data_IF_252858850033
#
_entry.id   IF_252858850033
#
_cell.length_a   1.000
_cell.length_b   1.000
_cell.length_c   1.000
_cell.angle_alpha   90.00
_cell.angle_beta   90.00
_cell.angle_gamma   90.00
#
_symmetry.space_group_name_H-M   'P 1'
#
loop_
_entity.id
_entity.type
_entity.pdbx_description
1 polymer ?
#
# COMPACT_ATOMS: atom_id res chain seq x y z
N UNK A 1 13.01 12.26 -2.35
CA UNK A 1 13.68 11.13 -2.92
C UNK A 1 14.76 10.93 -3.84
N UNK A 2 16.06 11.46 -3.77
CA UNK A 2 16.99 11.12 -5.03
C UNK A 2 17.04 9.49 -5.39
N UNK A 3 17.40 8.48 -4.56
CA UNK A 3 17.75 7.37 -5.00
C UNK A 3 16.92 6.57 -4.88
N UNK A 4 15.42 6.47 -5.38
CA UNK A 4 14.57 5.46 -5.10
C UNK A 4 15.13 4.37 -6.58
N UNK A 5 15.46 5.45 -7.59
CA UNK A 5 15.62 4.13 -8.67
C UNK A 5 16.39 3.49 -8.88
N UNK A 6 17.91 3.75 -7.95
CA UNK A 6 18.45 2.81 -7.13
C UNK A 6 18.75 1.81 -6.70
N UNK A 7 17.91 2.06 -5.47
CA UNK A 7 17.23 1.57 -4.56
C UNK A 7 16.59 0.12 -5.35
N UNK A 8 15.69 0.23 -6.55
CA UNK A 8 14.96 -0.68 -6.83
C UNK A 8 15.73 -1.13 -8.21
N UNK A 9 16.45 -0.83 -8.84
CA UNK A 9 17.42 -1.34 -9.18
C UNK A 9 18.48 -2.87 -8.44
N UNK A 10 18.56 -2.39 -7.42
CA UNK A 10 19.40 -3.18 -6.32
C UNK A 10 18.34 -3.98 -5.96
N UNK A 11 17.17 -3.75 -5.39
CA UNK A 11 16.28 -5.00 -4.90
C UNK A 11 15.79 -5.54 -5.37
N UNK A 12 15.35 -5.06 -7.18
CA UNK A 12 14.59 -5.99 -8.38
C UNK A 12 16.05 -7.25 -9.00
N UNK A 13 17.48 -6.89 -8.32
CA UNK A 13 18.20 -8.26 -8.69
C UNK A 13 17.87 -8.96 -7.73
N UNK A 14 17.66 -9.12 -6.09
CA UNK A 14 17.45 -9.86 -5.69
C UNK A 14 15.47 -10.59 -5.33
N UNK A 15 14.92 -9.78 -5.10
CA UNK A 15 13.87 -10.72 -5.34
C UNK A 15 12.47 -9.16 -6.08
N UNK A 16 11.01 -9.68 -6.53
CA UNK A 16 10.17 -8.79 -6.63
C UNK A 16 9.79 -7.82 -6.00
N UNK A 17 9.38 -6.86 -6.80
CA UNK A 17 9.38 -5.49 -5.90
C UNK A 17 8.11 -4.50 -6.25
N UNK A 18 7.07 -3.97 -4.80
CA UNK A 18 6.08 -3.57 -5.11
C UNK A 18 6.36 -2.02 -5.06
N UNK A 19 6.32 -1.00 -5.40
CA UNK A 19 6.06 -0.06 -5.33
C UNK A 19 4.96 0.75 -4.99
N UNK A 20 4.57 1.24 -3.95
CA UNK A 20 3.01 1.97 -3.64
C UNK A 20 3.56 3.53 -3.46
N UNK A 21 2.80 3.98 -4.52
CA UNK A 21 3.13 5.45 -4.69
C UNK A 21 1.82 6.52 -5.54
N UNK A 22 1.48 7.51 -4.83
CA UNK A 22 0.24 8.36 -5.54
C UNK A 22 0.36 8.65 -7.38
N UNK A 23 1.35 8.41 -7.73
CA UNK A 23 1.77 8.61 -9.40
C UNK A 23 1.73 9.72 -9.53
N UNK A 24 2.14 10.42 -9.08
CA UNK A 24 2.32 12.28 -9.63
C UNK A 24 3.36 12.49 -9.86
N UNK A 25 3.74 14.40 -9.77
CA UNK A 25 5.24 14.17 -10.08
C UNK A 25 6.62 13.68 -9.85
N UNK A 26 6.78 12.92 -8.27
CA UNK A 26 7.94 12.57 -8.64
C UNK A 26 8.16 11.16 -9.17
N UNK A 27 7.02 10.69 -9.55
CA UNK A 27 7.17 9.61 -10.77
C UNK A 27 7.19 10.42 -12.21
N UNK A 28 5.91 10.94 -12.44
CA UNK A 28 6.54 11.88 -13.97
C UNK A 28 7.69 12.59 -14.36
N UNK A 29 8.48 12.98 -13.38
CA UNK A 29 9.79 13.66 -13.41
C UNK A 29 10.63 12.17 -13.50
N UNK A 30 10.55 11.31 -13.46
CA UNK A 30 11.05 10.24 -13.03
C UNK A 30 11.20 9.10 -14.02
N UNK A 31 10.21 9.42 -15.36
CA UNK A 31 10.07 8.51 -15.98
C UNK A 31 11.10 7.09 -17.17
N UNK A 32 12.09 8.28 -17.34
CA UNK A 32 13.51 8.02 -18.11
C UNK A 32 13.82 7.37 -17.22
N UNK A 33 14.01 7.57 -16.26
CA UNK A 33 15.21 6.59 -15.08
C UNK A 33 13.89 5.25 -14.63
N UNK A 34 12.90 5.29 -14.90
CA UNK A 34 12.21 3.81 -14.22
C UNK A 34 12.31 3.30 -15.42
N UNK A 35 11.88 3.44 -16.79
CA UNK A 35 12.57 3.13 -17.45
C UNK A 35 13.51 2.11 -17.57
N UNK A 36 14.87 2.66 -17.16
CA UNK A 36 15.83 2.13 -16.85
C UNK A 36 16.00 0.23 -16.30
N UNK A 37 14.88 0.39 -15.38
CA UNK A 37 14.32 -0.48 -14.56
C UNK A 37 13.58 -2.36 -15.18
N UNK A 38 13.76 -1.75 -16.42
CA UNK A 38 13.01 -2.49 -17.54
C UNK A 38 13.86 -3.45 -17.82
N UNK A 39 13.62 -5.14 -17.63
CA UNK A 39 14.18 -6.29 -17.89
C UNK A 39 14.71 -6.41 -16.38
N UNK A 40 15.18 -5.80 -15.38
CA UNK A 40 15.24 -6.17 -14.07
C UNK A 40 14.92 -7.78 -13.71
N UNK A 41 15.91 -8.58 -13.15
CA UNK A 41 16.08 -10.11 -12.92
C UNK A 41 14.89 -10.11 -12.47
N UNK A 42 13.89 -9.80 -11.27
CA UNK A 42 12.75 -9.63 -11.20
C UNK A 42 11.59 -8.24 -11.20
N UNK A 43 10.86 -8.91 -11.41
CA UNK A 43 9.40 -7.81 -11.83
C UNK A 43 9.44 -6.44 -10.88
N UNK A 44 9.62 -5.81 -11.09
CA UNK A 44 8.72 -4.39 -10.60
C UNK A 44 7.04 -3.78 -10.93
N UNK A 45 6.50 -3.53 -9.77
CA UNK A 45 5.11 -3.44 -9.98
C UNK A 45 5.01 -2.00 -9.07
N UNK A 46 3.72 -1.06 -9.62
CA UNK A 46 3.41 -0.07 -8.90
C UNK A 46 1.91 0.05 -8.93
N UNK A 47 1.59 0.41 -7.85
CA UNK A 47 0.19 0.54 -6.96
C UNK A 47 0.04 1.84 -7.17
N UNK A 48 -1.14 2.72 -7.49
CA UNK A 48 -1.36 3.92 -7.48
C UNK A 48 -2.69 4.53 -6.84
N UNK A 49 -2.45 5.12 -5.54
CA UNK A 49 -3.62 5.90 -5.51
C UNK A 49 -4.45 6.66 -5.64
N UNK A 50 -5.42 6.13 -5.74
CA UNK A 50 -6.45 7.32 -5.83
C UNK A 50 -7.81 6.86 -5.66
N UNK A 51 -7.98 7.42 -4.43
CA UNK A 51 -8.74 7.61 -3.36
C UNK A 51 -10.27 7.61 -4.04
N UNK A 52 -10.69 8.08 -4.64
CA UNK A 52 -11.68 8.63 -5.06
C UNK A 52 -11.61 8.94 -6.59
N UNK A 53 -13.40 8.25 -7.39
CA UNK A 53 -13.41 8.51 -8.67
C UNK A 53 -14.09 9.75 -8.97
N UNK A 54 -14.49 10.46 -8.16
CA UNK A 54 -14.72 11.69 -8.54
C UNK A 54 -13.22 12.88 -8.19
N UNK A 55 -12.70 13.53 -9.31
CA UNK A 55 -11.96 14.28 -9.15
C UNK A 55 -11.53 15.66 -7.94
N UNK A 56 -12.71 15.94 -7.67
CA UNK A 56 -12.14 17.17 -6.74
C UNK A 56 -12.12 16.87 -5.62
N UNK A 57 -13.43 15.23 -5.19
CA UNK A 57 -13.12 14.91 -3.73
C UNK A 57 -11.86 14.55 -3.85
N UNK A 58 -11.06 13.63 -4.42
CA UNK A 58 -9.38 12.82 -4.73
C UNK A 58 -8.79 14.44 -4.44
N UNK A 59 -8.82 15.25 -4.87
CA UNK A 59 -7.72 16.70 -5.16
C UNK A 59 -8.48 17.36 -3.76
N UNK A 60 -9.36 17.19 -3.03
CA UNK A 60 -9.45 17.91 -1.55
C UNK A 60 -8.36 17.34 -0.87
N UNK A 61 -7.92 16.11 -0.45
CA UNK A 61 -7.16 15.93 0.66
C UNK A 61 -5.64 15.40 -0.05
N UNK A 62 -5.38 15.54 -1.68
CA UNK A 62 -4.63 15.18 -2.18
C UNK A 62 -3.64 16.47 -3.04
N UNK A 63 -3.82 17.69 -3.23
CA UNK A 63 -4.17 18.90 -3.66
C UNK A 63 -4.54 18.66 -5.33
N UNK A 64 -4.81 19.75 -6.18
CA UNK A 64 -5.46 20.12 -7.06
C UNK A 64 -4.35 20.04 -8.34
N UNK A 65 -5.28 18.93 -9.33
CA UNK A 65 -4.52 18.43 -10.18
C UNK A 65 -3.89 17.01 -10.09
N UNK A 66 -4.19 16.46 -9.18
CA UNK A 66 -3.51 15.26 -8.62
C UNK A 66 -3.97 13.96 -9.01
N UNK A 67 -5.41 14.24 -8.87
CA UNK A 67 -6.35 13.02 -9.82
C UNK A 67 -6.02 12.55 -11.15
N UNK A 68 -5.98 13.66 -12.06
CA UNK A 68 -5.25 13.46 -13.22
C UNK A 68 -3.84 13.00 -13.31
N UNK A 69 -2.58 13.87 -12.71
CA UNK A 69 -1.34 13.41 -12.69
C UNK A 69 -1.63 11.69 -12.01
N UNK A 70 -2.30 11.52 -11.19
CA UNK A 70 -2.13 10.23 -11.12
C UNK A 70 -2.34 9.24 -12.03
N UNK A 71 -3.39 9.37 -12.82
CA UNK A 71 -4.18 9.21 -13.85
C UNK A 71 -2.42 8.62 -15.40
N UNK A 72 -2.30 9.85 -15.41
CA UNK A 72 -0.84 10.11 -16.19
C UNK A 72 0.23 9.21 -16.06
N UNK A 73 0.40 9.21 -15.20
CA UNK A 73 1.88 8.78 -14.39
C UNK A 73 1.31 6.79 -14.07
N UNK A 74 0.49 6.43 -14.05
CA UNK A 74 -0.46 5.05 -14.11
C UNK A 74 -0.23 4.83 -15.65
N UNK A 75 -0.73 5.73 -16.68
CA UNK A 75 -0.97 5.33 -17.86
C UNK A 75 1.02 5.11 -18.31
N UNK A 76 1.51 6.06 -18.23
CA UNK A 76 3.25 6.18 -18.73
C UNK A 76 3.67 5.38 -18.18
N UNK A 77 3.47 4.60 -16.89
CA UNK A 77 4.21 3.13 -16.07
C UNK A 77 3.80 1.95 -17.05
N UNK A 78 1.96 1.71 -17.08
CA UNK A 78 1.85 0.73 -17.90
C UNK A 78 2.17 0.83 -19.49
N UNK A 79 2.41 1.37 -20.30
CA UNK A 79 2.97 1.56 -21.68
C UNK A 79 4.33 1.52 -21.19
N UNK A 80 5.19 1.43 -20.07
CA UNK A 80 6.30 1.04 -20.37
C UNK A 80 6.54 -0.66 -20.11
N UNK A 81 5.52 -0.90 -19.88
CA UNK A 81 5.32 -2.65 -19.47
C UNK A 81 5.70 -2.91 -18.27
N UNK A 82 5.33 -1.87 -17.45
CA UNK A 82 5.18 -2.64 -15.90
C UNK A 82 3.76 -2.57 -15.40
N UNK A 83 3.54 -3.72 -14.80
CA UNK A 83 2.63 -4.20 -13.64
C UNK A 83 2.06 -2.90 -13.05
N UNK A 84 0.83 -2.29 -13.60
CA UNK A 84 0.05 -1.65 -12.51
C UNK A 84 -1.14 -1.23 -11.77
N UNK A 85 -1.22 -1.72 -10.31
CA UNK A 85 -3.02 -1.86 -9.91
C UNK A 85 -3.20 -0.65 -9.45
N UNK A 86 -4.12 0.06 -8.93
CA UNK A 86 -5.08 0.86 -8.08
C UNK A 86 -5.67 0.52 -6.95
N UNK A 87 -4.93 1.49 -5.92
CA UNK A 87 -5.26 1.80 -4.54
C UNK A 87 -6.26 2.25 -4.34
N UNK A 88 -7.75 2.58 -3.72
CA UNK A 88 -8.91 3.24 -3.30
C UNK A 88 -9.51 3.40 -2.17
N UNK A 89 -9.97 4.13 -1.45
CA UNK A 89 -10.08 4.06 -0.56
C UNK A 89 -11.83 3.63 -0.65
N UNK A 90 -12.22 3.02 0.29
CA UNK A 90 -13.60 2.62 0.54
C UNK A 90 -14.81 3.07 1.58
N UNK A 91 -15.83 3.61 1.78
CA UNK A 91 -16.76 3.99 2.89
C UNK A 91 -17.26 2.45 3.16
N UNK A 92 -17.67 2.62 4.57
CA UNK A 92 -17.93 1.10 5.34
C UNK A 92 -19.06 0.50 4.61
N UNK A 93 -20.33 1.34 3.99
CA UNK A 93 -21.86 1.19 3.74
C UNK A 93 -21.29 1.26 2.03
N UNK A 94 -20.60 1.21 1.45
CA UNK A 94 -20.55 1.02 -0.41
C UNK A 94 -21.02 0.03 -1.04
N UNK A 95 -21.51 0.09 -2.58
CA UNK A 95 -21.60 -0.97 -3.17
C UNK A 95 -20.30 -0.98 -3.87
N UNK A 96 -19.03 -1.99 -3.24
CA UNK A 96 -17.72 -2.05 -4.02
C UNK A 96 -17.82 -2.40 -5.27
N UNK A 97 -18.78 -3.29 -5.60
CA UNK A 97 -19.00 -3.62 -6.94
C UNK A 97 -19.23 -2.41 -7.90
N UNK A 98 -20.09 -1.34 -7.83
CA UNK A 98 -19.98 -0.31 -8.39
C UNK A 98 -19.14 0.74 -8.65
N UNK A 99 -18.87 1.22 -7.56
CA UNK A 99 -17.54 1.87 -7.52
C UNK A 99 -16.48 1.22 -8.16
N UNK A 100 -15.91 0.28 -8.11
CA UNK A 100 -15.27 -0.02 -9.00
C UNK A 100 -15.79 -0.36 -10.50
N UNK A 101 -16.52 -0.25 -11.17
CA UNK A 101 -17.32 0.05 -12.04
C UNK A 101 -16.87 1.49 -12.37
N UNK A 102 -17.06 2.49 -11.73
CA UNK A 102 -16.62 3.53 -11.99
C UNK A 102 -15.52 3.57 -12.39
N UNK A 103 -14.72 3.37 -11.54
CA UNK A 103 -12.84 3.19 -11.47
C UNK A 103 -12.62 1.86 -12.93
N UNK A 104 -13.25 1.17 -13.20
CA UNK A 104 -12.84 0.24 -14.61
C UNK A 104 -13.58 1.77 -15.53
N UNK A 105 -14.39 2.49 -15.88
CA UNK A 105 -14.51 3.37 -16.55
C UNK A 105 -13.50 4.50 -16.96
N UNK A 106 -13.15 4.84 -15.95
CA UNK A 106 -11.83 5.66 -15.55
C UNK A 106 -10.42 5.32 -16.03
N UNK A 107 -10.00 3.38 -15.41
CA UNK A 107 -9.14 3.39 -16.63
C UNK A 107 -9.01 3.04 -18.08
N UNK A 108 -9.94 3.23 -18.37
CA UNK A 108 -10.58 2.77 -20.55
C UNK A 108 -10.44 4.27 -21.09
N UNK A 109 -10.93 5.39 -20.00
CA UNK A 109 -10.94 7.18 -20.17
C UNK A 109 -9.58 7.23 -20.11
N UNK A 110 -8.55 6.61 -19.23
CA UNK A 110 -7.34 6.94 -19.41
C UNK A 110 -6.33 5.89 -20.14
N UNK A 111 -7.27 5.53 -20.84
CA UNK A 111 -6.34 4.22 -21.80
C UNK A 111 -5.38 3.11 -20.84
N UNK A 112 -5.92 2.75 -19.63
CA UNK A 112 -5.39 1.69 -19.18
C UNK A 112 -6.42 0.14 -19.24
N UNK A 113 -5.86 -0.47 -18.93
CA UNK A 113 -6.91 -1.95 -18.83
C UNK A 113 -8.14 -1.79 -18.04
N UNK A 114 -9.59 -2.71 -18.55
CA UNK A 114 -10.76 -2.06 -17.46
C UNK A 114 -10.75 -3.09 -16.41
N UNK A 115 -9.60 -4.02 -16.62
CA UNK A 115 -9.70 -5.37 -15.69
C UNK A 115 -8.29 -5.04 -14.98
N UNK A 116 -7.76 -4.16 -14.42
CA UNK A 116 -6.66 -3.56 -14.14
C UNK A 116 -7.04 -3.67 -12.53
N UNK A 117 -6.29 -5.01 -11.72
CA UNK A 117 -6.12 -5.13 -10.21
C UNK A 117 -6.85 -3.45 -9.59
N UNK A 118 -7.73 -3.63 -8.67
CA UNK A 118 -8.40 -2.18 -7.93
C UNK A 118 -8.38 -2.98 -6.57
N UNK A 119 -7.77 -2.32 -5.53
CA UNK A 119 -7.64 -2.54 -3.77
C UNK A 119 -8.37 -1.36 -3.65
N UNK A 120 -9.00 -2.14 -2.74
CA UNK A 120 -10.16 -0.96 -1.38
C UNK A 120 -9.47 -1.30 -0.16
N UNK A 121 -9.25 0.03 0.24
CA UNK A 121 -8.90 -0.01 1.55
C UNK A 121 -9.69 0.93 2.72
N UNK A 122 -10.37 0.37 3.74
CA UNK A 122 -10.36 1.43 4.57
C UNK A 122 -9.90 2.31 5.00
N UNK A 123 -10.65 3.19 6.05
CA UNK A 123 -10.42 4.25 6.65
C UNK A 123 -9.70 3.62 8.09
N UNK A 124 -8.85 4.15 8.03
CA UNK A 124 -6.98 3.59 9.16
C UNK A 124 -7.20 4.88 9.90
N UNK A 125 -7.99 6.21 10.12
CA UNK A 125 -7.74 7.37 10.76
C UNK A 125 -6.58 7.71 10.64
N UNK A 126 -6.17 8.96 10.52
CA UNK A 126 -4.72 10.12 10.96
C UNK A 126 -3.93 9.38 11.88
N UNK A 127 -2.58 9.64 11.92
CA UNK A 127 -1.71 9.19 12.83
C UNK A 127 -1.89 9.74 14.35
N UNK A 128 -1.92 8.96 15.10
CA UNK A 128 -1.50 9.19 16.60
C UNK A 128 -3.34 9.09 17.08
N UNK A 129 -4.19 8.86 16.27
CA UNK A 129 -5.63 9.09 16.73
C UNK A 129 -5.74 7.63 17.34
N UNK A 130 -6.52 7.42 18.66
CA UNK A 130 -7.04 6.08 18.95
C UNK A 130 -8.27 6.60 19.42
N UNK A 131 -8.57 4.69 18.70
CA UNK A 131 -10.16 4.52 19.08
C UNK A 131 -10.21 3.46 20.14
N UNK A 132 -11.63 3.95 20.78
CA UNK A 132 -11.82 2.66 21.78
C UNK A 132 -12.08 1.26 21.42
N UNK A 133 -11.55 -0.10 20.93
CA UNK A 133 -11.80 -1.00 20.09
C UNK A 133 -11.19 -1.69 20.69
N UNK A 134 -11.87 -3.04 20.71
CA UNK A 134 -10.93 -4.27 21.84
C UNK A 134 -10.11 -5.12 20.86
N UNK A 135 -9.37 -5.27 22.20
CA UNK A 135 -7.73 -5.87 21.62
C UNK A 135 -8.22 -7.23 20.39
N UNK A 136 -7.87 -7.59 19.13
CA UNK A 136 -7.87 -8.92 18.79
C UNK A 136 -6.89 -9.71 18.99
N UNK A 137 -6.96 -10.76 19.52
CA UNK A 137 -6.98 -11.78 20.52
C UNK A 137 -6.74 -12.94 19.48
N UNK A 138 -6.01 -14.49 19.91
CA UNK A 138 -5.68 -15.55 19.02
C UNK A 138 -6.93 -16.01 18.78
N UNK A 139 -8.13 -16.16 19.71
CA UNK A 139 -9.53 -16.59 20.07
C UNK A 139 -9.93 -15.91 18.61
N UNK A 140 -9.96 -14.74 18.67
CA UNK A 140 -10.42 -14.03 18.06
C UNK A 140 -10.54 -14.16 16.37
N UNK A 141 -9.09 -14.37 16.38
CA UNK A 141 -8.54 -14.89 14.92
C UNK A 141 -8.98 -16.63 14.89
N UNK A 142 -8.97 -17.36 15.39
CA UNK A 142 -9.53 -18.75 15.25
C UNK A 142 -10.38 -18.83 15.14
N UNK A 143 -11.59 -17.66 15.27
CA UNK A 143 -12.83 -18.37 15.74
C UNK A 143 -13.52 -17.09 13.96
N UNK A 144 -12.89 -15.81 13.52
CA UNK A 144 -13.82 -15.26 12.60
C UNK A 144 -12.91 -15.69 11.47
N UNK A 145 -11.23 -15.52 11.59
CA UNK A 145 -11.11 -16.16 10.41
C UNK A 145 -10.08 -17.26 10.32
N UNK A 146 -10.05 -17.56 8.83
CA UNK A 146 -10.22 -19.20 8.50
C UNK A 146 -8.65 -19.08 8.66
N UNK A 147 -7.53 -20.42 7.93
CA UNK A 147 -6.32 -20.46 8.07
C UNK A 147 -5.66 -19.40 6.92
N UNK A 148 -6.39 -19.38 5.50
CA UNK A 148 -5.85 -18.71 4.76
C UNK A 148 -5.98 -17.69 4.54
N UNK A 149 -7.23 -16.93 5.40
CA UNK A 149 -7.08 -15.48 5.46
C UNK A 149 -6.19 -14.86 6.37
N UNK A 150 -5.73 -15.90 7.87
CA UNK A 150 -5.01 -15.36 8.82
C UNK A 150 -3.45 -15.05 7.98
N UNK A 151 -3.18 -16.67 7.15
CA UNK A 151 -2.00 -16.33 6.08
C UNK A 151 -1.79 -14.51 5.31
N UNK A 152 -2.78 -14.09 5.31
CA UNK A 152 -3.00 -12.71 3.84
C UNK A 152 -2.88 -11.43 5.05
N UNK A 153 -3.01 -11.71 6.52
CA UNK A 153 -2.29 -10.30 7.33
C UNK A 153 -0.71 -10.27 6.87
N UNK A 154 -0.78 -8.54 6.87
CA UNK A 154 1.09 -8.60 6.32
C UNK A 154 1.81 -8.65 7.84
N UNK A 155 1.05 -8.24 8.85
CA UNK A 155 1.82 -8.43 10.26
C UNK A 155 2.63 -9.96 10.48
N UNK A 156 1.79 -10.80 9.12
CA UNK A 156 1.94 -12.42 9.86
C UNK A 156 3.26 -12.84 8.66
N UNK A 157 3.80 -12.35 8.07
CA UNK A 157 5.20 -12.09 6.86
C UNK A 157 5.64 -11.12 6.36
N UNK A 158 5.60 -10.07 6.83
CA UNK A 158 5.84 -8.54 6.72
C UNK A 158 6.66 -8.10 8.07
N UNK A 159 8.01 -6.93 7.41
CA UNK A 159 8.01 -5.95 8.42
C UNK A 159 8.51 -4.56 7.70
N UNK A 160 7.90 -3.45 8.59
CA UNK A 160 8.61 -2.37 7.64
C UNK A 160 9.65 -2.18 8.35
N UNK A 161 10.89 -1.49 7.33
CA UNK A 161 11.80 -1.02 7.67
C UNK A 161 11.79 0.52 7.36
N UNK A 162 11.82 1.43 8.52
CA UNK A 162 12.03 3.03 8.32
C UNK A 162 13.22 3.85 8.82
N UNK A 163 13.54 4.71 8.09
CA UNK A 163 14.77 5.34 8.68
C UNK A 163 13.97 7.18 9.59
N UNK A 164 14.45 6.94 10.74
CA UNK A 164 13.65 8.17 12.02
C UNK A 164 15.11 8.67 12.73
N UNK A 165 14.94 9.61 11.88
CA UNK A 165 16.45 10.51 12.75
C UNK A 165 17.39 10.01 12.45
N UNK A 166 17.50 9.55 11.00
CA UNK A 166 19.30 8.99 10.73
C UNK A 166 19.25 7.64 10.81
N UNK A 167 18.32 6.89 11.61
CA UNK A 167 18.64 5.35 12.07
C UNK A 167 17.80 4.61 11.67
N UNK A 168 17.92 3.60 11.15
CA UNK A 168 17.05 2.41 10.60
C UNK A 168 16.53 1.57 11.76
N UNK A 169 15.20 1.49 11.91
CA UNK A 169 14.40 1.10 12.70
C UNK A 169 13.43 -0.35 11.89
N UNK A 170 13.11 -1.18 12.56
CA UNK A 170 12.22 -2.52 12.27
C UNK A 170 11.21 -1.96 12.93
N UNK A 171 9.98 -1.97 12.03
CA UNK A 171 8.46 -2.41 12.92
C UNK A 171 7.94 -3.07 12.60
N UNK A 172 6.84 -3.44 13.07
CA UNK A 172 5.71 -4.92 12.78
C UNK A 172 4.81 -4.71 11.63
N UNK A 173 4.71 -3.03 11.16
CA UNK A 173 3.51 -3.31 10.66
C UNK A 173 3.76 -2.08 9.49
N UNK A 174 3.55 -1.57 8.58
CA UNK A 174 3.59 -0.38 8.13
C UNK A 174 2.35 0.44 8.58
N UNK A 175 1.12 -0.27 9.42
CA UNK A 175 0.09 0.95 9.91
C UNK A 175 0.70 1.23 10.93
N UNK A 176 1.22 0.99 11.83
CA UNK A 176 1.75 1.11 13.15
C UNK A 176 3.00 1.87 13.89
N UNK A 177 3.53 2.78 12.71
CA UNK A 177 4.60 3.54 13.00
C UNK A 177 4.52 4.52 13.72
N UNK A 178 3.53 4.99 14.33
CA UNK A 178 2.79 6.14 15.20
C UNK A 178 2.87 5.35 16.80
N UNK A 179 3.11 4.03 17.01
CA UNK A 179 3.04 3.58 18.24
C UNK A 179 4.38 2.92 18.59
N UNK A 180 5.23 3.42 19.15
CA UNK A 180 6.57 2.38 19.46
C UNK A 180 6.73 1.14 20.48
N UNK A 181 5.37 0.67 21.06
CA UNK A 181 5.34 -0.72 21.21
C UNK A 181 5.59 -1.34 20.06
N UNK A 182 5.59 -1.03 19.00
CA UNK A 182 6.15 -2.04 17.00
C UNK A 182 6.92 -1.44 17.14
N UNK A 183 7.80 -0.84 17.52
CA UNK A 183 9.19 -0.62 16.86
C UNK A 183 9.84 -1.70 17.81
N UNK A 184 10.30 -3.06 17.33
CA UNK A 184 11.06 -3.77 17.31
C UNK A 184 12.50 -3.82 17.14
N UNK A 185 13.09 -2.76 16.88
CA UNK A 185 14.60 -2.81 17.07
C UNK A 185 15.56 -2.15 15.95
N UNK A 186 16.26 -2.00 15.84
CA UNK A 186 17.56 -1.61 15.01
C UNK A 186 17.66 -2.54 13.89
N UNK A 187 17.56 -4.15 14.38
CA UNK A 187 18.12 -4.91 13.34
C UNK A 187 17.29 -5.64 12.97
N UNK A 188 17.06 -6.63 12.22
CA UNK A 188 16.15 -8.08 11.79
C UNK A 188 16.33 -8.99 12.43
N UNK A 189 17.44 -9.01 13.00
CA UNK A 189 17.81 -10.01 14.59
C UNK A 189 17.21 -10.13 15.61
N UNK A 190 16.82 -8.80 16.29
CA UNK A 190 16.17 -8.26 17.08
C UNK A 190 15.10 -8.28 16.64
N UNK A 191 14.21 -7.92 15.58
CA UNK A 191 12.88 -8.01 15.25
C UNK A 191 12.24 -9.29 15.61
N UNK A 192 13.26 -10.40 14.85
CA UNK A 192 12.66 -12.28 15.02
C UNK A 192 12.22 -12.74 16.06
N UNK A 193 12.78 -12.34 17.09
CA UNK A 193 12.70 -12.03 18.69
C UNK A 193 11.25 -11.78 19.17
N UNK A 194 10.72 -10.91 19.00
CA UNK A 194 9.82 -10.58 19.49
C UNK A 194 8.20 -10.68 19.16
N UNK A 195 7.23 -10.66 20.02
CA UNK A 195 5.48 -11.31 19.79
C UNK A 195 5.40 -10.01 19.59
N UNK A 196 4.79 -9.99 18.41
CA UNK A 196 3.37 -8.54 18.30
C UNK A 196 2.02 -8.84 18.36
N UNK A 197 1.71 -8.22 19.55
CA UNK A 197 0.13 -7.61 19.87
C UNK A 197 -0.96 -7.30 18.73
N UNK A 198 -1.94 -7.82 18.50
CA UNK A 198 -2.89 -7.02 17.66
C UNK A 198 -3.39 -6.09 18.77
N UNK A 199 -3.26 -4.97 19.05
CA UNK A 199 -3.32 -4.05 20.08
C UNK A 199 -4.12 -3.26 19.85
N UNK A 200 -2.93 -2.19 18.33
CA UNK A 200 -2.91 -0.76 18.05
C UNK A 200 -4.94 -0.92 17.19
N UNK A 201 -5.16 -0.09 17.51
CA UNK A 201 -6.81 0.35 16.37
C UNK A 201 -6.91 -0.07 14.54
N UNK A 202 -5.53 -0.22 14.20
CA UNK A 202 -5.79 -0.29 12.97
C UNK A 202 -5.62 -1.63 12.91
N UNK A 203 -4.76 -2.50 13.87
CA UNK A 203 -4.85 -3.70 13.55
C UNK A 203 -6.46 -4.40 13.73
N UNK A 204 -7.30 -4.00 14.57
CA UNK A 204 -8.45 -3.85 14.33
C UNK A 204 -9.63 -3.63 13.27
N UNK A 205 -9.09 -2.48 12.31
CA UNK A 205 -9.46 -1.97 11.22
C UNK A 205 -8.94 -3.62 10.41
N UNK A 206 -8.12 -3.78 10.08
CA UNK A 206 -7.51 -4.98 9.03
C UNK A 206 -8.21 -6.05 9.35
N UNK A 207 -8.46 -6.33 10.62
CA UNK A 207 -9.14 -7.45 11.08
C UNK A 207 -10.74 -7.48 10.83
N UNK A 208 -11.50 -6.64 10.46
CA UNK A 208 -12.77 -6.11 10.66
C UNK A 208 -13.15 -6.37 8.77
N UNK A 209 -12.14 -5.66 8.41
CA UNK A 209 -12.29 -5.39 7.35
C UNK A 209 -11.31 -6.43 5.82
N UNK A 210 -10.95 -7.36 6.76
CA UNK A 210 -9.71 -8.04 5.46
C UNK A 210 -8.68 -7.16 4.97
N UNK A 211 -8.41 -6.20 5.42
CA UNK A 211 -7.71 -5.15 4.69
C UNK A 211 -5.89 -6.11 4.53
N UNK A 212 -5.35 -5.91 3.46
CA UNK A 212 -4.60 -6.25 2.91
C UNK A 212 -3.62 -5.45 2.21
N UNK A 213 -2.48 -4.60 2.49
CA UNK A 213 -1.34 -4.14 1.41
C UNK A 213 -0.45 -5.12 0.93
N UNK A 214 -0.83 -6.53 0.69
CA UNK A 214 0.22 -7.63 0.30
C UNK A 214 -0.67 -7.69 -1.29
N UNK A 215 0.42 -8.21 -2.17
CA UNK A 215 0.23 -8.58 -3.42
C UNK A 215 -0.03 -10.30 -3.46
N UNK A 216 0.87 -11.16 -2.38
CA UNK A 216 0.65 -12.22 -2.31
C UNK A 216 -0.54 -12.66 -1.90
#
# INVERSE_FOLDING_TARGET
MKDFVNILHYASSLRPCLVLTNGTDPVLKRLHHIETLRGSKYPISFRISIDWPDPDRHDAGRGAGNFVKAFQGMRALHTMGFNVSLARQMEADEDSGSVDDQYRELLRTYGLPGNTRIVAFPDFDVPAAHRDVPDVTESCMTRYQTEDTRRQFMCAFSKMVIKKNGQMRVYACTLVDDDPEYDLGATLAEAQGRRVRMRHHRCYTCFAFGSSCSEL
#
